data_IF_839508092259
#
_entry.id   IF_839508092259
#
_cell.length_a   1.000
_cell.length_b   1.000
_cell.length_c   1.000
_cell.angle_alpha   90.00
_cell.angle_beta   90.00
_cell.angle_gamma   90.00
#
_symmetry.space_group_name_H-M   'P 1'
#
loop_
_entity.id
_entity.type
_entity.pdbx_description
1 polymer ?
#
# COMPACT_ATOMS: atom_id res chain seq x y z
N UNK A 1 30.25 -30.46 -21.39
CA UNK A 1 28.68 -30.28 -21.81
C UNK A 1 28.70 -29.16 -23.10
N UNK A 2 28.39 -29.27 -23.98
CA UNK A 2 27.98 -28.17 -24.79
C UNK A 2 26.80 -27.32 -24.35
N UNK A 3 27.35 -25.65 -25.11
CA UNK A 3 26.54 -24.83 -24.49
C UNK A 3 25.49 -24.79 -25.29
N UNK A 4 25.00 -25.87 -26.26
CA UNK A 4 23.67 -25.85 -27.26
C UNK A 4 22.51 -26.44 -26.49
N UNK A 5 22.75 -27.04 -24.90
CA UNK A 5 21.93 -27.13 -23.98
C UNK A 5 21.25 -26.46 -23.52
N UNK A 6 21.84 -25.48 -23.03
CA UNK A 6 21.66 -24.30 -21.80
C UNK A 6 20.05 -23.40 -22.49
N UNK A 7 19.94 -22.96 -23.87
CA UNK A 7 19.42 -22.46 -24.02
C UNK A 7 17.55 -22.62 -24.75
N UNK A 8 17.54 -24.52 -24.67
CA UNK A 8 16.56 -24.87 -24.60
C UNK A 8 15.96 -25.27 -23.47
N UNK A 9 16.82 -24.95 -22.29
CA UNK A 9 15.94 -24.97 -20.73
C UNK A 9 15.58 -23.63 -20.21
N UNK A 10 15.92 -22.17 -21.20
CA UNK A 10 15.44 -21.21 -20.82
C UNK A 10 14.24 -20.74 -21.67
N UNK A 11 14.05 -21.83 -23.24
CA UNK A 11 12.53 -21.14 -24.02
C UNK A 11 11.52 -22.21 -22.93
N UNK A 12 11.72 -23.29 -21.80
CA UNK A 12 10.81 -24.42 -21.87
C UNK A 12 10.51 -23.36 -20.27
N UNK A 13 11.11 -22.84 -19.74
CA UNK A 13 10.28 -21.82 -18.27
C UNK A 13 9.37 -20.59 -19.12
N UNK A 14 9.83 -20.19 -19.60
CA UNK A 14 8.82 -19.17 -20.54
C UNK A 14 7.55 -19.51 -21.19
N UNK A 15 7.23 -20.56 -20.96
CA UNK A 15 6.10 -21.42 -21.86
C UNK A 15 4.82 -21.73 -20.82
N UNK A 16 4.59 -21.27 -19.88
CA UNK A 16 4.02 -21.76 -18.37
C UNK A 16 3.02 -20.25 -18.48
N UNK A 17 2.99 -19.55 -18.43
CA UNK A 17 2.17 -18.58 -17.85
C UNK A 17 1.53 -17.72 -18.99
N UNK A 18 0.70 -18.08 -19.65
CA UNK A 18 -0.38 -17.66 -20.69
C UNK A 18 -1.76 -18.52 -20.67
N UNK A 19 -2.09 -18.03 -19.30
CA UNK A 19 -3.89 -18.56 -19.81
C UNK A 19 -4.75 -17.70 -18.63
N UNK A 20 -5.85 -16.52 -19.20
CA UNK A 20 -6.64 -16.40 -19.20
C UNK A 20 -7.42 -16.35 -17.53
N UNK A 21 -8.16 -14.61 -17.16
CA UNK A 21 -8.93 -14.65 -16.34
C UNK A 21 -10.36 -14.47 -16.90
N UNK A 22 -10.73 -15.98 -16.48
CA UNK A 22 -12.67 -16.34 -16.74
C UNK A 22 -13.54 -14.86 -16.32
N UNK A 23 -13.76 -13.92 -16.47
CA UNK A 23 -14.61 -12.84 -16.06
C UNK A 23 -15.91 -13.72 -15.57
N UNK A 24 -15.91 -13.54 -14.57
CA UNK A 24 -17.30 -13.84 -13.84
C UNK A 24 -18.08 -12.78 -13.74
N UNK A 25 -19.16 -12.11 -14.43
CA UNK A 25 -20.49 -11.41 -14.81
C UNK A 25 -21.52 -12.45 -13.33
N UNK A 26 -20.96 -11.38 -12.25
CA UNK A 26 -22.06 -11.69 -11.38
C UNK A 26 -23.27 -10.56 -11.36
N UNK A 27 -24.41 -10.52 -11.79
CA UNK A 27 -25.65 -9.78 -11.93
C UNK A 27 -26.37 -10.30 -10.77
N UNK A 28 -25.99 -8.96 -9.86
CA UNK A 28 -27.21 -8.88 -8.43
C UNK A 28 -27.32 -6.98 -8.38
N UNK A 29 -28.74 -7.12 -8.85
CA UNK A 29 -29.46 -5.82 -8.06
C UNK A 29 -30.97 -6.25 -8.20
N UNK A 30 -31.41 -6.28 -6.80
CA UNK A 30 -31.74 -5.03 -6.23
C UNK A 30 -31.95 -5.67 -4.72
N UNK A 31 -31.87 -3.87 -4.43
CA UNK A 31 -32.58 -3.87 -2.29
C UNK A 31 -31.46 -3.33 -1.98
N UNK A 32 -32.12 -1.92 -1.66
CA UNK A 32 -32.02 -1.19 -0.17
C UNK A 32 -31.20 -2.22 0.84
N UNK A 33 -29.99 -1.24 1.55
CA UNK A 33 -29.37 -1.26 2.68
C UNK A 33 -29.89 0.26 2.85
N UNK A 34 -30.17 0.52 3.81
CA UNK A 34 -29.93 1.92 4.73
C UNK A 34 -29.02 2.23 4.87
N UNK A 35 -28.44 3.17 4.45
CA UNK A 35 -27.58 3.70 5.75
C UNK A 35 -28.24 4.83 6.72
N UNK A 36 -28.49 3.66 7.54
CA UNK A 36 -28.70 4.15 9.15
C UNK A 36 -27.42 4.85 9.44
N UNK A 37 -27.40 5.83 9.79
CA UNK A 37 -26.21 6.57 10.68
C UNK A 37 -26.34 6.07 11.85
N UNK A 38 -24.89 5.43 12.33
CA UNK A 38 -24.92 4.41 13.90
C UNK A 38 -23.65 5.85 14.47
N UNK A 39 -24.30 6.98 14.52
CA UNK A 39 -23.34 7.94 15.10
C UNK A 39 -23.75 7.22 16.82
N UNK A 40 -22.78 6.45 16.83
CA UNK A 40 -23.39 6.21 18.98
C UNK A 40 -21.95 5.31 19.39
N UNK A 41 -21.39 6.17 20.19
CA UNK A 41 -20.90 5.69 21.37
C UNK A 41 -20.69 4.60 21.93
N UNK A 42 -18.85 4.11 21.18
CA UNK A 42 -18.22 2.79 21.61
C UNK A 42 -16.97 3.48 21.69
N UNK A 43 -16.91 4.74 23.15
CA UNK A 43 -16.15 4.84 23.57
C UNK A 43 -14.56 4.55 24.14
N UNK A 44 -13.91 5.31 24.41
CA UNK A 44 -12.41 5.89 24.11
C UNK A 44 -11.05 4.69 23.24
N UNK A 45 -11.65 2.98 23.45
CA UNK A 45 -10.70 1.80 23.51
C UNK A 45 -10.47 1.55 21.85
N UNK A 46 -11.48 1.61 21.21
CA UNK A 46 -11.38 1.05 20.01
C UNK A 46 -11.25 2.32 18.77
N UNK A 47 -10.81 3.61 19.20
CA UNK A 47 -10.36 4.74 18.71
C UNK A 47 -8.74 4.67 19.39
N UNK A 48 -8.38 4.14 20.46
CA UNK A 48 -6.90 3.90 20.86
C UNK A 48 -6.45 2.73 20.03
N UNK A 49 -6.71 1.54 19.41
CA UNK A 49 -6.57 0.60 19.12
C UNK A 49 -6.53 0.95 17.31
N UNK A 50 -7.34 2.00 16.94
CA UNK A 50 -7.31 2.67 15.68
C UNK A 50 -6.45 3.30 15.39
N UNK A 51 -5.96 4.27 16.06
CA UNK A 51 -4.64 5.07 16.17
C UNK A 51 -3.15 4.66 16.43
N UNK A 52 -3.13 3.13 17.37
CA UNK A 52 -2.00 2.32 17.20
C UNK A 52 -1.57 1.38 16.15
N UNK A 53 -2.93 1.28 15.27
CA UNK A 53 -2.66 0.87 13.95
C UNK A 53 -2.54 1.92 12.82
N UNK A 54 -2.72 2.72 12.65
CA UNK A 54 -2.43 3.30 11.93
C UNK A 54 -0.86 4.02 11.90
N UNK A 55 -0.52 3.60 13.21
CA UNK A 55 0.75 4.07 13.67
C UNK A 55 1.86 3.45 13.23
N UNK A 56 1.12 2.11 13.39
CA UNK A 56 2.03 0.87 12.72
C UNK A 56 1.82 0.67 11.02
N UNK A 57 1.16 1.00 10.58
CA UNK A 57 0.66 0.83 9.48
C UNK A 57 1.73 2.08 8.72
N UNK A 58 1.74 3.23 9.16
CA UNK A 58 2.65 4.34 8.44
C UNK A 58 4.08 4.02 9.12
N UNK A 59 4.82 3.27 9.36
CA UNK A 59 5.91 2.56 9.86
C UNK A 59 6.00 1.85 8.77
N UNK A 60 5.08 0.39 8.63
CA UNK A 60 5.38 -0.01 7.63
C UNK A 60 5.39 0.43 6.26
N UNK A 61 4.71 1.36 6.43
CA UNK A 61 4.93 2.65 4.54
C UNK A 61 5.97 3.14 4.79
N UNK A 62 6.92 3.50 5.70
CA UNK A 62 8.05 3.96 5.58
C UNK A 62 9.19 3.41 5.21
N UNK A 63 8.89 2.03 5.81
CA UNK A 63 9.87 0.71 5.60
C UNK A 63 10.14 0.40 4.20
N UNK A 64 8.69 0.17 3.48
CA UNK A 64 8.39 -0.24 2.07
C UNK A 64 8.92 0.79 1.02
N UNK A 65 8.79 2.81 1.58
CA UNK A 65 9.08 3.37 1.14
C UNK A 65 10.62 3.42 0.64
N UNK A 66 11.59 3.04 1.69
CA UNK A 66 12.66 3.29 2.17
C UNK A 66 13.43 1.71 0.95
N UNK A 67 12.30 0.53 1.12
CA UNK A 67 13.24 -0.28 0.12
C UNK A 67 12.87 -0.13 -1.29
N UNK A 68 11.72 0.88 -1.84
CA UNK A 68 11.68 0.94 -2.82
C UNK A 68 13.22 2.10 -3.60
N UNK A 69 13.47 3.00 -2.60
CA UNK A 69 14.12 4.04 -2.56
C UNK A 69 15.77 3.36 -3.09
N UNK A 70 15.89 2.32 -2.13
CA UNK A 70 17.13 0.95 -2.04
C UNK A 70 17.25 0.57 -3.16
N UNK A 71 15.79 0.03 -3.69
CA UNK A 71 15.92 -0.73 -4.96
C UNK A 71 16.04 0.02 -6.47
N UNK A 72 15.52 1.21 -6.47
CA UNK A 72 15.83 2.21 -7.27
C UNK A 72 17.37 2.46 -7.55
N UNK A 73 18.40 2.60 -6.12
CA UNK A 73 19.45 2.92 -6.11
C UNK A 73 20.07 1.57 -6.81
N UNK A 74 19.72 0.37 -6.28
CA UNK A 74 20.76 -0.75 -7.19
C UNK A 74 20.10 -1.07 -8.71
N UNK A 75 19.05 -0.47 -9.35
CA UNK A 75 19.05 -0.59 -10.66
C UNK A 75 19.84 0.40 -11.54
N UNK A 76 20.61 0.85 -10.82
CA UNK A 76 21.38 1.56 -11.79
C UNK A 76 20.85 3.17 -12.19
N UNK A 77 22.24 4.26 -11.53
CA UNK A 77 22.38 5.45 -12.14
C UNK A 77 21.73 5.89 -13.35
N UNK A 78 21.40 4.74 -14.65
CA UNK A 78 20.85 5.54 -15.92
C UNK A 78 19.58 6.04 -15.66
N UNK A 79 19.82 7.12 -15.72
CA UNK A 79 18.43 8.05 -16.01
C UNK A 79 17.51 6.88 -17.72
N UNK A 80 16.90 6.22 -17.48
CA UNK A 80 15.67 5.95 -17.72
C UNK A 80 14.52 6.09 -17.53
N UNK A 81 13.39 6.09 -18.65
CA UNK A 81 12.05 6.55 -18.38
C UNK A 81 11.59 5.74 -17.04
N UNK A 82 12.02 4.25 -17.21
CA UNK A 82 10.88 3.43 -15.82
C UNK A 82 11.93 3.71 -14.87
N UNK A 83 12.95 4.66 -14.64
CA UNK A 83 13.70 4.86 -13.00
C UNK A 83 13.00 6.13 -12.75
N UNK A 84 12.59 7.11 -13.84
CA UNK A 84 11.97 8.43 -13.71
C UNK A 84 10.31 7.31 -13.22
N UNK A 85 9.67 7.46 -13.29
CA UNK A 85 8.55 6.81 -12.87
C UNK A 85 8.75 6.38 -11.34
N UNK A 86 9.35 5.31 -11.07
CA UNK A 86 9.95 5.13 -9.78
C UNK A 86 10.17 5.98 -8.86
N UNK A 87 11.01 7.01 -9.11
CA UNK A 87 10.99 8.82 -8.30
C UNK A 87 10.08 8.91 -8.22
N UNK A 88 9.10 9.25 -9.49
CA UNK A 88 7.97 10.10 -8.94
C UNK A 88 6.63 9.39 -8.02
N UNK A 89 6.85 7.93 -8.13
CA UNK A 89 5.88 7.41 -7.29
C UNK A 89 6.46 7.10 -5.70
N UNK A 90 7.83 6.94 -5.10
CA UNK A 90 8.21 7.62 -4.63
C UNK A 90 7.88 8.85 -3.73
N UNK A 91 7.94 9.80 -4.67
CA UNK A 91 7.70 11.34 -4.08
C UNK A 91 5.99 11.27 -3.59
N UNK A 92 5.40 10.74 -4.64
CA UNK A 92 3.79 10.87 -3.82
C UNK A 92 3.59 9.90 -2.97
N UNK A 93 4.03 8.87 -2.37
CA UNK A 93 4.26 7.88 -1.82
C UNK A 93 4.53 8.51 -0.34
N UNK A 94 5.71 9.51 -0.58
CA UNK A 94 5.90 10.54 0.33
C UNK A 94 5.32 11.36 1.17
N UNK A 95 4.24 12.46 -0.02
CA UNK A 95 3.59 13.11 0.39
C UNK A 95 2.33 12.40 1.17
N UNK A 96 1.82 11.29 0.57
CA UNK A 96 0.70 10.59 1.25
C UNK A 96 1.14 10.36 2.78
N UNK A 97 2.19 9.45 2.88
CA UNK A 97 2.92 9.05 4.27
C UNK A 97 3.11 10.66 4.72
N UNK A 98 3.27 11.33 4.59
CA UNK A 98 3.50 12.86 5.32
C UNK A 98 1.87 13.38 5.85
N UNK A 99 0.74 13.14 4.98
CA UNK A 99 -0.80 13.60 5.05
C UNK A 99 -1.01 12.99 6.28
N UNK A 100 -1.01 11.33 6.17
CA UNK A 100 -1.03 10.48 7.36
C UNK A 100 -0.74 10.55 8.48
N UNK A 101 0.33 11.26 8.76
CA UNK A 101 1.49 11.66 9.74
C UNK A 101 0.60 12.91 10.72
N UNK A 102 0.50 13.93 9.66
CA UNK A 102 -0.31 15.06 10.16
C UNK A 102 -1.43 14.72 10.77
N UNK A 103 -2.65 13.62 10.03
CA UNK A 103 -3.42 13.28 10.96
C UNK A 103 -3.67 12.55 12.17
N UNK A 104 -2.77 11.58 12.14
CA UNK A 104 -2.58 10.78 13.17
C UNK A 104 -1.80 11.73 14.54
N UNK A 105 -1.67 12.66 14.06
CA UNK A 105 -1.05 13.82 15.10
C UNK A 105 -1.92 14.53 15.80
N UNK A 106 -2.96 14.82 14.43
CA UNK A 106 -3.95 15.82 15.34
C UNK A 106 -5.06 15.07 15.89
N UNK A 107 -5.17 13.73 15.59
CA UNK A 107 -6.08 12.89 16.41
C UNK A 107 -5.53 12.33 17.86
N UNK A 108 -4.41 12.34 17.61
CA UNK A 108 -3.15 12.68 19.23
C UNK A 108 -3.73 13.94 20.02
N UNK A 109 -3.38 14.73 19.23
CA UNK A 109 -3.77 15.96 20.11
C UNK A 109 -5.09 15.89 21.03
N UNK A 110 -5.98 16.14 20.01
CA UNK A 110 -7.68 16.21 20.32
C UNK A 110 -7.73 15.28 21.62
N UNK A 111 -6.95 14.17 21.63
CA UNK A 111 -7.38 12.81 22.64
C UNK A 111 -6.80 13.29 23.97
N UNK A 112 -5.32 14.11 23.60
CA UNK A 112 -4.79 14.08 24.99
C UNK A 112 -5.02 15.81 25.59
N UNK A 113 -5.56 16.79 24.92
CA UNK A 113 -6.18 17.63 25.49
C UNK A 113 -7.70 17.73 26.43
N UNK A 114 -8.30 16.38 26.20
CA UNK A 114 -9.41 16.00 26.99
C UNK A 114 -9.43 15.47 28.33
N UNK A 115 -8.51 15.77 29.27
CA UNK A 115 -8.40 15.48 30.57
C UNK A 115 -9.62 16.13 31.34
N UNK A 116 -10.37 15.26 32.02
CA UNK A 116 -10.93 16.65 32.95
C UNK A 116 -9.94 16.77 34.24
N UNK A 117 -9.96 17.99 34.67
CA UNK A 117 -9.38 18.33 36.07
C UNK A 117 -10.17 17.58 37.37
#
# INVERSE_FOLDING_TARGET
MPASLQWLLALFLFATFSLTPKVHAQKTSPGHASFKAATEASEPAANQQELEAMKADLERMRSLLTQMQTNLAFVGSTTTPLNHEFELAIEMWRVLIAQMERHVQEMARTRGGNKPK
#
